data_IF_868635808960
#
_entry.id   IF_868635808960
#
_cell.length_a   1.000
_cell.length_b   1.000
_cell.length_c   1.000
_cell.angle_alpha   90.00
_cell.angle_beta   90.00
_cell.angle_gamma   90.00
#
_symmetry.space_group_name_H-M   'P 1'
#
loop_
_entity.id
_entity.type
_entity.pdbx_description
1 polymer ?
#
# COMPACT_ATOMS: atom_id res chain seq x y z
N UNK A 1 -12.20 -0.72 13.23
CA UNK A 1 -11.56 -0.46 11.96
C UNK A 1 -9.78 -0.33 12.17
N UNK A 2 -9.41 0.11 12.92
CA UNK A 2 -7.83 -0.51 13.24
C UNK A 2 -7.31 -1.58 12.87
N UNK A 3 -7.72 -2.45 14.08
CA UNK A 3 -7.46 -3.74 14.46
C UNK A 3 -7.16 -4.90 13.09
N UNK A 4 -8.87 -4.19 12.52
CA UNK A 4 -9.00 -5.19 11.03
C UNK A 4 -7.92 -4.68 9.15
N UNK A 5 -7.78 -3.73 9.87
CA UNK A 5 -6.85 -2.69 8.65
C UNK A 5 -5.43 -3.32 8.95
N UNK A 6 -4.86 -3.20 10.34
CA UNK A 6 -3.54 -4.19 10.61
C UNK A 6 -3.30 -5.17 10.68
N UNK A 7 -4.90 -6.37 9.99
CA UNK A 7 -4.91 -7.68 9.83
C UNK A 7 -4.43 -7.31 8.37
N UNK A 8 -4.48 -6.79 7.76
CA UNK A 8 -4.00 -6.82 5.71
C UNK A 8 -2.79 -6.37 6.44
N UNK A 9 -2.13 -4.96 6.84
CA UNK A 9 -0.62 -4.53 6.82
C UNK A 9 0.18 -5.00 7.39
N UNK A 10 0.18 -5.98 8.67
CA UNK A 10 1.15 -6.55 9.29
C UNK A 10 1.43 -7.54 8.65
N UNK A 11 0.65 -8.52 7.90
CA UNK A 11 1.49 -9.56 6.95
C UNK A 11 2.09 -9.35 5.86
N UNK A 12 1.40 -7.71 5.07
CA UNK A 12 1.69 -7.57 3.48
C UNK A 12 3.08 -6.90 3.88
N UNK A 13 3.39 -6.19 4.90
CA UNK A 13 4.54 -5.52 5.02
C UNK A 13 5.25 -5.07 6.72
N UNK A 14 4.46 -4.88 7.62
CA UNK A 14 4.82 -4.14 8.79
C UNK A 14 5.50 -5.25 9.57
N UNK A 15 5.01 -6.52 9.97
CA UNK A 15 5.86 -7.90 10.38
C UNK A 15 7.40 -7.66 10.02
N UNK A 16 7.36 -7.88 8.55
CA UNK A 16 9.03 -7.54 8.22
C UNK A 16 9.81 -6.48 8.92
N UNK A 17 9.08 -5.42 8.48
CA UNK A 17 9.65 -4.36 8.67
C UNK A 17 9.83 -4.09 10.73
N UNK A 18 9.29 -4.84 11.28
CA UNK A 18 9.44 -5.12 12.68
C UNK A 18 10.29 -5.90 13.09
N UNK A 19 10.63 -7.22 12.25
CA UNK A 19 11.55 -8.33 12.48
C UNK A 19 12.64 -7.57 12.24
N UNK A 20 12.84 -6.64 11.22
CA UNK A 20 14.18 -6.52 10.82
C UNK A 20 14.71 -5.19 12.05
N UNK A 21 13.78 -4.67 12.13
CA UNK A 21 14.11 -3.46 13.54
C UNK A 21 14.49 -4.35 14.71
N UNK A 22 13.83 -5.15 15.31
CA UNK A 22 14.28 -6.46 16.25
C UNK A 22 15.53 -7.15 15.88
N UNK A 23 15.61 -7.55 14.82
CA UNK A 23 17.12 -7.84 14.16
C UNK A 23 18.44 -7.36 13.87
N UNK A 24 18.19 -5.64 13.87
CA UNK A 24 19.04 -4.90 14.27
C UNK A 24 19.49 -4.54 15.26
N UNK A 25 18.65 -4.64 16.31
CA UNK A 25 19.37 -4.14 17.95
C UNK A 25 19.81 -2.82 17.31
N UNK A 26 21.35 -2.66 18.79
CA UNK A 26 21.74 -1.28 18.65
C UNK A 26 22.53 -1.35 17.60
N UNK A 27 22.66 -1.77 16.87
CA UNK A 27 23.32 -2.15 15.16
C UNK A 27 23.12 -0.90 14.64
N UNK A 28 24.28 0.46 14.60
CA UNK A 28 23.66 1.86 13.90
C UNK A 28 23.82 1.78 12.44
N UNK A 29 24.41 0.59 11.87
CA UNK A 29 24.57 0.07 10.22
C UNK A 29 23.25 -0.37 9.89
N UNK A 30 22.82 -1.31 10.25
CA UNK A 30 21.49 -1.93 10.16
C UNK A 30 19.67 -0.83 10.38
N UNK A 31 20.10 -0.51 11.71
CA UNK A 31 19.15 0.46 11.73
C UNK A 31 19.07 1.85 10.64
N UNK A 32 20.24 2.32 10.23
CA UNK A 32 20.32 3.09 9.09
C UNK A 32 20.12 3.02 7.75
N UNK A 33 19.96 1.79 7.51
CA UNK A 33 19.31 0.60 6.44
C UNK A 33 18.05 0.42 6.30
N UNK A 34 17.29 0.51 7.38
CA UNK A 34 15.94 0.30 7.59
C UNK A 34 15.26 1.36 7.14
N UNK A 35 16.18 2.74 8.21
CA UNK A 35 15.48 3.52 7.99
C UNK A 35 15.30 4.41 6.26
N UNK A 36 16.80 4.08 5.71
CA UNK A 36 17.07 4.19 4.24
C UNK A 36 15.95 3.43 3.71
N UNK A 37 15.36 2.12 4.30
CA UNK A 37 14.23 0.93 3.24
C UNK A 37 12.96 2.01 3.30
N UNK A 38 12.42 2.52 4.59
CA UNK A 38 11.14 3.14 5.04
C UNK A 38 11.10 4.34 4.13
N UNK A 39 12.17 4.98 3.99
CA UNK A 39 12.05 6.20 3.00
C UNK A 39 11.94 5.84 1.66
N UNK A 40 11.57 4.32 1.08
CA UNK A 40 11.48 4.49 -0.14
C UNK A 40 10.41 2.95 -0.14
N UNK A 41 9.56 2.98 0.48
CA UNK A 41 8.18 2.23 0.59
C UNK A 41 7.55 3.18 0.27
N UNK A 42 6.51 2.33 -0.77
CA UNK A 42 5.46 3.00 -1.48
C UNK A 42 4.15 2.30 -0.60
N UNK A 43 2.76 2.70 -0.42
CA UNK A 43 1.37 2.38 -0.04
C UNK A 43 0.41 2.99 -0.93
N UNK A 44 0.19 1.95 -1.85
CA UNK A 44 -1.00 2.30 -2.89
C UNK A 44 -2.51 2.06 -2.38
N UNK A 45 -3.56 2.63 -2.21
CA UNK A 45 -4.51 1.94 -2.01
C UNK A 45 -5.89 2.69 -3.40
N UNK A 46 -5.99 1.51 -4.20
CA UNK A 46 -6.46 1.97 -5.21
C UNK A 46 -8.22 1.97 -5.31
N UNK A 47 -8.80 2.06 -3.87
CA UNK A 47 -10.28 2.82 -3.72
C UNK A 47 -9.87 3.00 -2.19
N UNK A 48 -9.42 4.29 -2.22
CA UNK A 48 -8.75 4.92 -0.57
C UNK A 48 -10.15 4.87 0.33
N UNK A 49 -11.25 5.59 -0.41
CA UNK A 49 -12.36 6.45 0.75
C UNK A 49 -11.72 7.54 1.24
N UNK A 50 -11.56 7.77 2.80
CA UNK A 50 -10.92 8.57 3.53
C UNK A 50 -10.06 8.15 4.08
N UNK A 51 -8.89 7.09 3.33
CA UNK A 51 -7.70 7.39 3.32
C UNK A 51 -6.91 6.30 4.59
N UNK A 52 -8.19 5.72 5.53
CA UNK A 52 -7.66 4.92 6.43
C UNK A 52 -6.61 3.96 6.35
N UNK A 53 -6.61 2.98 5.63
CA UNK A 53 -5.64 2.14 5.19
C UNK A 53 -4.26 3.06 4.94
N UNK A 54 -3.84 4.61 3.91
CA UNK A 54 -2.84 5.01 4.01
C UNK A 54 -2.45 5.77 5.44
N UNK A 55 -3.58 6.38 6.37
CA UNK A 55 -3.11 6.99 7.42
C UNK A 55 -2.66 6.10 8.38
N UNK A 56 -2.85 4.64 8.45
CA UNK A 56 -2.65 3.66 9.65
C UNK A 56 -1.25 3.25 9.13
N UNK A 57 -1.14 3.12 8.07
CA UNK A 57 0.32 2.57 7.59
C UNK A 57 1.58 3.83 7.74
N UNK A 58 1.06 4.71 7.24
CA UNK A 58 1.61 6.08 7.49
C UNK A 58 1.99 5.94 8.76
N UNK A 59 1.41 6.06 9.75
CA UNK A 59 1.55 6.13 11.32
C UNK A 59 2.25 4.90 11.93
N UNK A 60 1.82 3.63 11.13
CA UNK A 60 2.76 2.51 11.67
C UNK A 60 4.20 2.61 11.32
N UNK A 61 4.65 3.06 10.03
CA UNK A 61 5.95 3.30 9.44
C UNK A 61 6.45 4.24 10.42
N UNK A 62 6.19 5.68 10.34
CA UNK A 62 6.48 6.70 11.47
C UNK A 62 6.84 6.07 13.18
N UNK A 63 6.15 5.30 13.64
CA UNK A 63 6.22 4.66 14.95
C UNK A 63 7.81 3.95 14.78
N UNK A 64 7.82 2.90 13.90
CA UNK A 64 9.00 2.64 13.60
C UNK A 64 10.38 3.00 13.33
N UNK A 65 9.83 3.88 12.54
CA UNK A 65 11.22 5.11 12.23
C UNK A 65 11.68 6.00 13.50
N UNK A 66 10.79 6.07 14.52
CA UNK A 66 10.62 6.89 15.62
C UNK A 66 11.85 6.23 16.49
N UNK A 67 11.46 4.95 16.76
CA UNK A 67 12.46 3.65 17.58
C UNK A 67 13.59 3.70 17.12
N UNK A 68 13.98 3.67 15.89
CA UNK A 68 15.14 3.61 14.83
C UNK A 68 15.88 4.57 15.37
N UNK A 69 15.36 6.29 15.28
CA UNK A 69 15.90 7.05 15.60
C UNK A 69 16.25 6.91 17.25
N UNK A 70 15.47 7.06 17.43
CA UNK A 70 15.78 6.91 19.16
C UNK A 70 17.13 5.72 19.71
N UNK A 71 16.61 4.61 18.83
CA UNK A 71 18.03 3.78 19.49
C UNK A 71 19.68 4.02 18.79
N UNK A 72 19.27 5.03 17.42
CA UNK A 72 20.49 5.76 16.95
C UNK A 72 20.73 7.27 17.87
N UNK A 73 20.28 7.33 19.19
CA UNK A 73 20.60 8.57 19.47
C UNK A 73 20.15 9.89 18.57
N UNK A 74 18.89 9.87 18.03
CA UNK A 74 18.77 10.92 17.25
C UNK A 74 17.11 11.26 17.51
N UNK A 75 17.20 11.28 18.51
CA UNK A 75 15.14 11.83 18.79
C UNK A 75 14.19 12.82 18.03
N UNK A 76 14.99 13.70 18.01
CA UNK A 76 14.30 15.01 17.30
C UNK A 76 14.65 15.01 15.59
N UNK A 77 14.93 13.87 15.07
CA UNK A 77 15.51 13.74 13.51
C UNK A 77 14.30 13.70 12.30
N UNK A 78 13.51 14.53 11.74
CA UNK A 78 12.69 14.45 10.91
C UNK A 78 12.97 13.36 10.23
N UNK A 79 11.24 13.25 9.75
CA UNK A 79 10.70 12.00 9.35
C UNK A 79 11.66 11.85 7.79
N UNK A 80 11.77 10.64 7.02
CA UNK A 80 12.76 10.68 5.60
C UNK A 80 11.71 10.14 4.98
N UNK A 81 10.63 9.63 5.76
CA UNK A 81 9.23 9.24 4.96
C UNK A 81 8.54 10.29 3.90
N UNK A 82 8.61 10.31 3.03
CA UNK A 82 8.05 11.22 2.25
C UNK A 82 6.39 11.23 2.28
N UNK A 83 5.17 12.27 2.14
CA UNK A 83 4.17 11.81 2.36
C UNK A 83 3.53 11.15 0.55
N UNK A 84 4.37 11.90 0.00
CA UNK A 84 4.37 10.91 -1.99
C UNK A 84 4.56 9.68 -1.42
N UNK A 85 4.98 8.98 -0.76
CA UNK A 85 5.26 7.74 -0.87
C UNK A 85 3.30 6.88 -0.74
N UNK A 86 2.76 8.10 -0.41
CA UNK A 86 0.94 7.12 -0.18
C UNK A 86 0.40 7.52 -0.71
N UNK A 87 -0.02 6.88 -1.92
CA UNK A 87 -1.14 6.80 -3.11
C UNK A 87 -2.40 6.15 -2.79
N UNK A 88 -3.37 6.78 -3.37
CA UNK A 88 -4.84 6.81 -3.67
C UNK A 88 -5.62 6.90 -4.95
N UNK A 89 -6.30 5.90 -5.12
CA UNK A 89 -7.72 6.46 -6.30
C UNK A 89 -8.64 6.56 -5.05
N UNK A 90 -9.59 7.78 -5.45
CA UNK A 90 -11.39 7.26 -5.33
C UNK A 90 -11.81 7.67 -5.87
N UNK A 91 -13.16 7.60 -5.76
CA UNK A 91 -14.30 7.89 -7.19
C UNK A 91 -14.86 8.90 -6.65
N UNK A 92 -15.33 8.99 -5.12
CA UNK A 92 -15.86 10.47 -5.00
C UNK A 92 -15.27 11.78 -4.50
N UNK A 93 -14.82 12.85 -5.08
CA UNK A 93 -14.54 14.12 -4.59
C UNK A 93 -14.13 14.19 -3.44
N UNK A 94 -15.13 14.28 -2.88
CA UNK A 94 -15.03 14.85 -0.81
C UNK A 94 -14.48 13.64 -0.32
N UNK A 95 -14.16 12.28 -0.56
CA UNK A 95 -13.81 11.52 -0.18
C UNK A 95 -12.24 11.41 -0.25
N UNK A 96 -11.79 11.97 -1.33
CA UNK A 96 -10.57 12.60 -1.90
C UNK A 96 -9.55 13.39 -0.94
N UNK A 97 -10.85 14.58 -0.63
CA UNK A 97 -9.98 15.57 0.42
C UNK A 97 -9.77 15.68 1.33
N UNK A 98 -10.94 14.40 2.39
CA UNK A 98 -11.01 13.84 3.55
C UNK A 98 -9.19 12.98 3.47
N UNK A 99 -9.43 11.95 1.97
CA UNK A 99 -7.99 11.29 2.32
C UNK A 99 -6.65 11.72 2.49
N UNK A 100 -6.91 13.12 1.77
CA UNK A 100 -5.37 14.20 1.85
C UNK A 100 -5.04 14.77 2.90
N UNK A 101 -6.10 15.36 3.89
CA UNK A 101 -6.37 16.02 4.90
C UNK A 101 -5.63 15.29 6.06
N UNK A 102 -6.63 13.97 5.94
CA UNK A 102 -6.51 13.21 6.71
C UNK A 102 -4.41 12.50 6.80
N UNK A 103 -4.36 12.49 5.91
CA UNK A 103 -2.37 12.32 5.89
C UNK A 103 -1.61 13.41 6.34
N UNK A 104 -1.97 14.67 5.63
CA UNK A 104 -1.55 15.91 6.53
C UNK A 104 -1.83 16.08 8.07
N UNK A 105 -2.84 15.57 8.81
CA UNK A 105 -3.19 15.57 10.26
C UNK A 105 -2.35 14.52 10.71
N UNK A 106 -1.82 13.25 9.90
CA UNK A 106 -1.44 12.25 10.42
C UNK A 106 0.04 12.79 10.11
N UNK A 107 0.63 12.79 9.26
CA UNK A 107 1.84 13.59 9.52
C UNK A 107 1.91 14.64 10.70
N UNK A 108 1.57 15.92 10.97
CA UNK A 108 1.30 16.44 12.01
C UNK A 108 1.11 15.80 13.33
N UNK A 109 0.41 14.88 13.58
CA UNK A 109 0.24 14.24 14.91
C UNK A 109 1.74 13.48 15.17
N UNK A 110 1.97 12.76 14.02
CA UNK A 110 3.39 12.13 14.45
C UNK A 110 4.65 12.91 14.67
N UNK A 111 4.84 14.25 14.14
CA UNK A 111 6.04 15.02 14.51
C UNK A 111 5.75 15.89 15.76
N UNK A 112 4.50 15.69 16.30
CA UNK A 112 4.02 16.48 17.65
C UNK A 112 4.43 15.14 18.71
N UNK A 113 4.13 14.22 18.59
CA UNK A 113 4.25 13.04 19.27
C UNK A 113 5.78 12.53 18.97
N UNK A 114 6.46 12.61 18.09
CA UNK A 114 7.68 11.80 18.37
C UNK A 114 8.58 12.87 18.29
N UNK A 115 8.86 14.62 17.95
CA UNK A 115 9.65 15.79 17.45
C UNK A 115 8.85 16.86 18.77
N UNK A 116 7.71 16.84 19.33
CA UNK A 116 7.45 17.96 20.00
C UNK A 116 6.57 19.46 19.25
N UNK A 117 5.89 19.34 19.61
CA UNK A 117 5.02 20.39 19.22
C UNK A 117 5.67 21.74 18.80
N UNK A 118 6.73 22.12 19.16
CA UNK A 118 7.30 22.96 18.28
C UNK A 118 8.29 22.94 17.41
N UNK A 119 8.66 21.77 16.93
CA UNK A 119 9.42 21.01 15.94
C UNK A 119 8.28 20.98 14.99
N UNK A 120 6.81 20.32 15.02
CA UNK A 120 5.74 20.37 14.19
C UNK A 120 5.34 21.05 13.83
N UNK A 121 4.80 22.21 14.45
CA UNK A 121 4.74 23.66 13.75
C UNK A 121 5.28 23.98 12.93
N UNK A 122 7.05 23.89 12.71
CA UNK A 122 7.75 24.80 12.18
C UNK A 122 7.47 23.82 10.77
N UNK A 123 7.89 22.59 10.66
CA UNK A 123 7.74 21.63 9.75
C UNK A 123 6.05 21.78 8.96
N UNK A 124 5.16 21.89 9.52
CA UNK A 124 3.66 21.83 8.78
C UNK A 124 2.97 22.90 7.90
N UNK A 125 4.03 24.01 8.05
CA UNK A 125 3.44 25.25 7.11
C UNK A 125 4.46 25.86 6.85
N UNK A 126 4.08 25.93 5.17
CA UNK A 126 3.09 25.72 4.43
C UNK A 126 2.35 24.96 4.41
N UNK A 127 1.10 24.57 3.87
CA UNK A 127 0.60 23.07 3.50
C UNK A 127 0.95 22.42 2.39
N UNK A 128 1.70 21.16 2.13
CA UNK A 128 2.42 20.75 0.72
C UNK A 128 0.85 20.60 -0.34
N UNK A 129 1.03 21.56 -1.28
CA UNK A 129 0.34 21.20 -2.39
C UNK A 129 0.27 20.24 -3.23
N UNK A 130 1.35 19.08 -3.24
CA UNK A 130 1.35 18.04 -3.98
C UNK A 130 -0.26 17.11 -3.70
N UNK A 131 -0.09 16.45 -4.89
CA UNK A 131 -1.46 15.53 -5.19
C UNK A 131 -1.62 14.31 -5.03
N UNK A 132 -1.14 13.55 -4.00
CA UNK A 132 -1.03 11.86 -3.73
C UNK A 132 -2.28 11.14 -3.69
N UNK A 133 -3.79 11.78 -3.68
CA UNK A 133 -5.21 11.11 -3.59
C UNK A 133 -5.25 11.55 -5.23
N UNK A 134 -5.44 10.61 -6.31
CA UNK A 134 -5.84 10.67 -7.32
C UNK A 134 -7.70 10.65 -7.33
N UNK A 135 -8.26 11.76 -7.83
CA UNK A 135 -9.81 11.49 -7.98
C UNK A 135 -9.44 11.05 -9.06
N UNK A 136 -10.77 9.45 -9.33
CA UNK A 136 -11.17 9.12 -10.48
C UNK A 136 -11.52 7.72 -10.21
N UNK A 137 -11.87 6.80 -11.54
CA UNK A 137 -12.08 5.37 -11.77
C UNK A 137 -11.61 4.42 -11.75
N UNK A 138 -10.42 4.07 -10.30
CA UNK A 138 -9.43 3.20 -10.53
C UNK A 138 -9.72 1.31 -11.28
N UNK A 139 -10.68 1.71 -11.85
CA UNK A 139 -10.97 0.56 -12.73
C UNK A 139 -10.86 0.47 -14.11
N UNK A 140 -10.90 2.06 -14.46
CA UNK A 140 -10.77 2.74 -15.90
C UNK A 140 -8.97 3.43 -15.90
N UNK A 141 -8.57 4.03 -14.68
CA UNK A 141 -7.53 4.53 -14.77
C UNK A 141 -6.25 3.67 -15.00
N UNK A 142 -5.06 3.82 -15.31
CA UNK A 142 -3.59 3.31 -15.55
C UNK A 142 -3.06 3.31 -14.27
N UNK A 143 -2.88 2.40 -13.26
CA UNK A 143 -2.01 2.41 -12.07
C UNK A 143 -0.65 2.37 -12.04
N UNK A 144 -0.17 2.18 -13.38
CA UNK A 144 1.26 2.58 -13.33
C UNK A 144 1.44 3.87 -13.58
N UNK A 145 0.73 4.66 -13.81
CA UNK A 145 0.77 6.23 -14.07
C UNK A 145 0.62 7.00 -12.88
N UNK A 146 -0.57 6.30 -12.40
CA UNK A 146 -0.90 6.93 -10.83
C UNK A 146 0.19 6.54 -9.48
N UNK A 147 0.86 5.50 -9.49
CA UNK A 147 1.88 4.76 -8.77
C UNK A 147 2.73 4.45 -9.61
N UNK A 148 3.84 4.73 -10.32
CA UNK A 148 5.03 4.23 -11.26
C UNK A 148 6.20 3.26 -10.06
N UNK A 149 5.89 2.27 -10.73
CA UNK A 149 7.48 1.57 -10.01
C UNK A 149 8.59 2.57 -9.95
N UNK A 150 9.16 2.20 -8.77
CA UNK A 150 10.24 3.32 -8.29
C UNK A 150 11.50 2.32 -9.09
N UNK A 151 12.04 3.13 -9.57
CA UNK A 151 13.29 2.75 -11.04
C UNK A 151 13.47 2.84 -12.02
N UNK A 152 12.28 3.03 -12.67
CA UNK A 152 12.23 3.86 -14.18
C UNK A 152 12.82 5.15 -14.47
N UNK A 153 12.79 6.21 -13.77
CA UNK A 153 13.54 7.57 -13.91
C UNK A 153 14.96 7.65 -13.58
N UNK A 154 15.75 6.58 -13.51
CA UNK A 154 17.27 6.58 -13.30
C UNK A 154 18.10 6.22 -14.59
N UNK A 155 17.69 6.41 -15.81
CA UNK A 155 18.79 6.45 -16.84
C UNK A 155 19.57 7.40 -16.84
N UNK A 156 20.63 7.82 -16.46
CA UNK A 156 21.99 8.36 -15.93
C UNK A 156 21.39 9.59 -16.56
N UNK A 157 21.86 10.99 -15.34
CA UNK A 157 22.75 11.91 -14.86
C UNK A 157 23.67 11.78 -14.35
N UNK A 158 24.95 11.05 -15.15
CA UNK A 158 26.20 11.32 -14.25
C UNK A 158 26.71 12.46 -14.78
N UNK A 159 25.91 13.05 -13.06
CA UNK A 159 26.98 13.96 -12.46
C UNK A 159 28.23 14.01 -11.79
N UNK A 160 29.60 14.11 -12.28
CA UNK A 160 30.72 13.79 -11.54
C UNK A 160 30.29 15.09 -10.26
N UNK A 161 30.13 14.57 -8.96
CA UNK A 161 30.68 15.78 -7.46
C UNK A 161 31.79 15.22 -7.06
N UNK A 162 32.90 15.02 -7.83
CA UNK A 162 34.03 15.27 -6.96
C UNK A 162 34.71 15.59 -5.78
N UNK A 163 34.19 14.90 -4.90
CA UNK A 163 34.85 14.67 -3.29
C UNK A 163 34.76 13.08 -3.25
N UNK A 164 36.01 12.85 -2.97
CA UNK A 164 36.59 11.37 -2.53
C UNK A 164 36.44 11.19 -1.13
N UNK A 165 36.03 9.96 -0.93
CA UNK A 165 36.37 9.36 0.53
C UNK A 165 36.77 8.01 0.32
N UNK A 166 37.76 7.59 0.47
CA UNK A 166 38.08 6.00 0.41
C UNK A 166 37.38 5.20 1.30
N UNK A 167 36.77 4.77 0.84
CA UNK A 167 36.44 2.83 2.28
C UNK A 167 35.64 1.75 1.24
N UNK A 168 37.04 1.11 1.29
CA UNK A 168 36.71 -0.41 0.80
C UNK A 168 35.34 -0.67 1.08
N UNK A 169 34.26 -0.41 -0.38
CA UNK A 169 32.42 -0.85 -0.09
C UNK A 169 32.65 -2.26 -0.50
N UNK A 170 33.11 -3.04 0.00
CA UNK A 170 32.23 -4.50 -0.34
C UNK A 170 30.69 -4.17 -0.98
N UNK A 171 30.22 -4.11 -2.12
CA UNK A 171 29.03 -3.75 -2.46
C UNK A 171 28.48 -4.99 -2.14
N UNK A 172 27.64 -4.45 -0.81
CA UNK A 172 26.20 -5.14 -0.46
C UNK A 172 25.14 -4.66 -1.66
N UNK A 173 25.20 -5.53 -2.77
CA UNK A 173 23.52 -5.02 -3.52
C UNK A 173 22.49 -4.87 -2.55
N UNK A 174 22.23 -3.97 -2.55
CA UNK A 174 20.86 -3.59 -1.93
C UNK A 174 19.56 -4.19 -2.64
N UNK A 175 19.00 -5.29 -2.06
CA UNK A 175 18.12 -6.27 -2.64
C UNK A 175 17.08 -4.99 -2.67
N UNK A 176 17.07 -3.37 -2.28
CA UNK A 176 15.41 -2.41 -2.38
C UNK A 176 16.35 -1.20 -3.09
N UNK A 177 17.32 -1.02 -3.67
CA UNK A 177 17.41 0.33 -4.14
C UNK A 177 16.51 0.53 -5.57
N UNK A 178 15.77 -0.38 -6.15
CA UNK A 178 14.49 0.31 -7.09
C UNK A 178 13.08 -0.03 -5.97
N UNK A 179 13.24 0.88 -4.52
CA UNK A 179 11.99 0.94 -3.63
C UNK A 179 11.05 0.00 -4.42
N UNK A 180 9.97 -0.33 -2.86
CA UNK A 180 8.80 -1.05 -2.53
C UNK A 180 7.89 -0.70 -2.85
N UNK A 181 6.93 -1.45 -3.40
CA UNK A 181 5.49 -1.11 -3.38
C UNK A 181 4.26 -2.09 -3.14
N UNK A 182 3.37 -1.68 -1.81
CA UNK A 182 2.35 -2.50 -1.11
C UNK A 182 1.17 -1.69 -1.39
N UNK A 183 0.52 -2.72 -2.15
CA UNK A 183 -1.29 -2.58 -2.27
C UNK A 183 -1.98 -2.71 -1.31
N UNK A 184 -2.64 -1.53 -0.91
CA UNK A 184 -4.08 -2.49 0.59
C UNK A 184 -4.68 -1.40 0.29
N UNK A 185 -5.94 -2.17 0.64
CA UNK A 185 -7.68 -1.42 0.58
C UNK A 185 -9.00 -2.62 0.80
N UNK A 186 -10.14 -1.83 0.82
CA UNK A 186 -11.18 -2.22 1.02
C UNK A 186 -11.62 -1.88 0.08
N UNK A 187 -11.69 -2.50 -1.47
CA UNK A 187 -12.25 -2.26 -2.31
C UNK A 187 -14.10 -2.64 -2.07
N UNK A 188 -15.08 -1.55 -3.52
CA UNK A 188 -16.05 -1.70 -2.97
C UNK A 188 -17.03 -3.01 -3.25
N UNK A 189 -17.63 -3.67 -2.45
CA UNK A 189 -18.90 -4.92 -2.79
C UNK A 189 -19.69 -4.70 -3.80
N UNK A 190 -19.71 -5.78 -4.34
CA UNK A 190 -21.52 -5.47 -4.74
C UNK A 190 -21.56 -7.49 -5.99
N UNK A 191 -22.41 -8.09 -5.32
CA UNK A 191 -22.88 -9.26 -6.13
C UNK A 191 -23.18 -9.02 -7.29
N UNK A 192 -23.23 -9.90 -8.10
CA UNK A 192 -23.93 -10.27 -9.68
C UNK A 192 -25.16 -9.44 -9.69
N UNK A 193 -26.46 -9.51 -8.61
CA UNK A 193 -27.83 -9.38 -8.93
C UNK A 193 -27.33 -7.51 -8.25
N UNK A 194 -26.62 -7.08 -7.46
CA UNK A 194 -26.88 -5.80 -7.01
C UNK A 194 -26.65 -4.93 -8.08
N UNK A 195 -25.34 -5.40 -8.97
CA UNK A 195 -24.61 -4.36 -9.68
C UNK A 195 -25.63 -3.62 -10.83
N UNK A 196 -25.38 -2.35 -10.92
CA UNK A 196 -26.03 -1.32 -11.92
C UNK A 196 -25.16 -1.76 -13.43
N UNK A 197 -25.58 -0.86 -14.62
CA UNK A 197 -25.29 -0.83 -15.70
C UNK A 197 -23.59 -0.48 -15.99
N UNK A 198 -23.46 0.40 -15.21
CA UNK A 198 -22.10 1.00 -15.10
C UNK A 198 -21.03 0.17 -14.57
N UNK A 199 -21.56 -0.70 -13.15
CA UNK A 199 -20.20 -1.67 -12.47
C UNK A 199 -20.39 -2.43 -13.22
N UNK A 200 -21.19 -3.34 -14.36
CA UNK A 200 -21.10 -4.32 -15.13
C UNK A 200 -20.41 -4.06 -16.29
N UNK A 201 -20.19 -3.26 -16.95
CA UNK A 201 -19.70 -1.94 -18.32
C UNK A 201 -17.84 -1.92 -17.66
N UNK A 202 -17.58 -1.76 -16.44
CA UNK A 202 -16.33 -1.59 -15.67
C UNK A 202 -16.14 -2.87 -15.80
N UNK A 203 -16.69 -3.92 -15.58
CA UNK A 203 -16.20 -5.36 -15.24
C UNK A 203 -15.79 -5.80 -16.46
N UNK A 204 -16.42 -5.35 -18.01
CA UNK A 204 -16.16 -5.99 -19.26
C UNK A 204 -15.20 -5.51 -19.34
N UNK A 205 -14.69 -4.23 -19.40
CA UNK A 205 -13.70 -3.50 -19.35
C UNK A 205 -12.08 -3.64 -18.77
N UNK A 206 -12.74 -4.41 -17.58
CA UNK A 206 -11.12 -4.81 -16.98
C UNK A 206 -11.21 -6.34 -17.23
N UNK A 207 -11.52 -7.19 -17.90
CA UNK A 207 -11.68 -8.26 -18.57
C UNK A 207 -11.96 -8.63 -19.75
N UNK A 208 -11.51 -7.24 -20.73
CA UNK A 208 -12.00 -7.25 -22.26
C UNK A 208 -11.06 -8.17 -23.00
N UNK A 209 -9.53 -8.29 -22.21
CA UNK A 209 -8.72 -9.26 -22.88
C UNK A 209 -9.01 -10.91 -22.90
N UNK A 210 -10.15 -10.79 -22.12
CA UNK A 210 -10.07 -12.99 -21.53
C UNK A 210 -11.97 -13.37 -22.38
N UNK A 211 -11.95 -14.41 -22.82
CA UNK A 211 -13.07 -15.25 -23.15
C UNK A 211 -13.35 -15.49 -22.06
N UNK A 212 -15.07 -14.71 -22.17
CA UNK A 212 -15.77 -15.02 -21.15
C UNK A 212 -16.96 -13.68 -20.32
N UNK A 213 -17.92 -14.37 -19.44
CA UNK A 213 -18.40 -13.33 -19.35
C UNK A 213 -18.29 -12.91 -17.43
N UNK A 214 -17.25 -12.08 -17.11
CA UNK A 214 -17.47 -11.70 -15.90
C UNK A 214 -18.31 -10.84 -15.17
N UNK A 215 -19.86 -10.38 -15.77
CA UNK A 215 -20.41 -9.65 -15.19
C UNK A 215 -20.92 -10.60 -13.75
N UNK A 216 -20.72 -11.63 -13.50
CA UNK A 216 -21.46 -12.60 -12.48
C UNK A 216 -19.97 -12.40 -11.40
N UNK A 217 -19.12 -12.10 -11.83
CA UNK A 217 -18.21 -11.82 -11.00
C UNK A 217 -18.47 -11.02 -8.97
N UNK A 218 -18.15 -10.87 -8.28
CA UNK A 218 -18.21 -9.76 -7.31
C UNK A 218 -17.53 -8.59 -7.71
N UNK A 219 -18.17 -7.34 -7.72
CA UNK A 219 -17.38 -6.18 -7.85
C UNK A 219 -16.00 -5.88 -7.62
N UNK A 220 -15.67 -6.59 -6.47
CA UNK A 220 -14.25 -6.21 -5.74
C UNK A 220 -13.37 -7.44 -6.56
N UNK A 221 -13.50 -8.29 -7.46
CA UNK A 221 -12.80 -9.04 -8.05
C UNK A 221 -12.24 -8.32 -9.16
N UNK A 222 -12.60 -6.80 -9.73
CA UNK A 222 -12.04 -6.15 -10.49
C UNK A 222 -10.84 -5.63 -9.99
N UNK A 223 -10.39 -5.17 -8.72
CA UNK A 223 -8.93 -4.75 -7.90
C UNK A 223 -8.56 -6.13 -7.54
N UNK A 224 -8.79 -6.97 -7.52
CA UNK A 224 -7.65 -8.34 -7.33
C UNK A 224 -7.59 -8.47 -8.59
N UNK A 225 -7.86 -8.41 -9.47
CA UNK A 225 -7.44 -8.59 -11.10
C UNK A 225 -6.38 -7.65 -10.92
N UNK A 226 -6.67 -6.27 -11.21
CA UNK A 226 -5.85 -5.40 -11.52
C UNK A 226 -4.81 -5.37 -10.79
N UNK A 227 -4.78 -5.63 -9.18
CA UNK A 227 -3.41 -5.63 -8.10
C UNK A 227 -2.55 -6.54 -8.63
N UNK A 228 -3.54 -8.05 -9.25
CA UNK A 228 -2.85 -9.04 -10.04
C UNK A 228 -1.52 -8.98 -11.45
N UNK A 229 -2.43 -7.58 -11.79
CA UNK A 229 -1.66 -7.07 -13.07
C UNK A 229 -0.51 -6.08 -12.81
N UNK A 230 -0.60 -5.17 -11.89
CA UNK A 230 0.17 -4.39 -11.41
C UNK A 230 1.34 -5.06 -10.83
N UNK A 231 0.80 -5.76 -9.78
CA UNK A 231 2.28 -7.08 -9.10
C UNK A 231 3.00 -7.41 -10.36
N UNK A 232 2.46 -8.07 -11.02
CA UNK A 232 3.00 -8.67 -12.23
C UNK A 232 3.99 -7.81 -12.76
N UNK A 233 3.78 -6.64 -12.98
CA UNK A 233 4.70 -5.88 -13.90
C UNK A 233 6.06 -5.05 -12.63
N UNK A 234 5.13 -4.56 -11.60
CA UNK A 234 6.28 -4.10 -10.80
C UNK A 234 7.54 -4.80 -9.45
N UNK A 235 6.44 -5.99 -9.62
CA UNK A 235 6.70 -7.10 -8.66
C UNK A 235 6.52 -6.44 -7.15
N UNK A 236 5.17 -5.93 -7.39
CA UNK A 236 4.71 -5.36 -5.94
C UNK A 236 3.95 -6.60 -5.39
N UNK A 237 3.40 -6.47 -3.79
CA UNK A 237 2.73 -7.00 -3.32
C UNK A 237 1.50 -6.07 -3.27
N UNK A 238 0.54 -7.26 -2.82
CA UNK A 238 -1.01 -6.50 -2.20
C UNK A 238 -1.85 -7.02 -1.51
N UNK A 239 -2.42 -7.12 -0.78
CA UNK A 239 -3.28 -6.99 0.24
C UNK A 239 -4.78 -6.76 0.70
N UNK A 240 -5.83 -7.22 0.06
CA UNK A 240 -7.10 -6.47 -0.04
C UNK A 240 -7.95 -7.73 0.68
N UNK A 241 -8.91 -6.79 1.38
CA UNK A 241 -10.30 -6.87 1.76
C UNK A 241 -11.45 -7.54 0.91
N UNK A 242 -11.65 -8.77 0.59
CA UNK A 242 -12.95 -8.52 -0.22
C UNK A 242 -14.39 -9.52 0.73
N UNK A 243 -15.48 -9.78 0.19
CA UNK A 243 -16.59 -10.74 0.12
C UNK A 243 -15.80 -11.75 0.38
N UNK A 244 -16.17 -13.28 1.28
CA UNK A 244 -15.74 -14.01 1.25
C UNK A 244 -16.15 -14.74 -0.41
N UNK A 245 -16.88 -14.75 -0.84
CA UNK A 245 -17.77 -15.19 -2.10
C UNK A 245 -16.40 -15.00 -3.21
N UNK A 246 -15.69 -14.19 -3.21
CA UNK A 246 -14.76 -14.56 -4.42
C UNK A 246 -13.62 -15.72 -3.99
N UNK A 247 -13.92 -16.41 -3.12
CA UNK A 247 -13.51 -17.69 -2.69
C UNK A 247 -14.10 -19.26 -2.27
N UNK A 248 -15.37 -18.72 -2.69
CA UNK A 248 -16.67 -20.04 -3.10
C UNK A 248 -16.94 -19.99 -4.60
N UNK A 249 -17.56 -21.19 -4.30
CA UNK A 249 -18.72 -21.08 -5.82
C UNK A 249 -18.12 -20.86 -6.90
N UNK A 250 -19.20 -20.32 -8.00
CA UNK A 250 -19.10 -19.84 -9.41
C UNK A 250 -17.09 -19.14 -9.66
N UNK A 251 -17.32 -18.01 -8.24
CA UNK A 251 -16.47 -16.66 -8.37
C UNK A 251 -14.83 -17.76 -8.41
N UNK A 252 -14.96 -18.64 -7.66
CA UNK A 252 -13.62 -19.14 -8.21
C UNK A 252 -13.16 -19.78 -9.23
N UNK A 253 -14.03 -20.48 -9.94
CA UNK A 253 -13.65 -21.07 -11.22
C UNK A 253 -13.53 -20.02 -12.65
N UNK A 254 -14.40 -18.43 -12.58
CA UNK A 254 -14.02 -17.33 -13.16
C UNK A 254 -12.69 -16.86 -12.90
N UNK A 255 -12.57 -16.09 -11.73
CA UNK A 255 -11.51 -15.55 -11.33
C UNK A 255 -9.90 -16.14 -10.87
N UNK A 256 -9.66 -17.07 -10.25
CA UNK A 256 -8.31 -17.28 -9.73
C UNK A 256 -7.42 -17.81 -10.52
N UNK A 257 -7.99 -18.70 -12.26
CA UNK A 257 -6.99 -19.19 -12.98
C UNK A 257 -6.62 -17.85 -13.82
N UNK A 258 -7.85 -16.99 -13.84
CA UNK A 258 -7.36 -15.42 -14.82
C UNK A 258 -5.70 -15.05 -13.49
N UNK A 259 -6.04 -14.98 -12.13
CA UNK A 259 -4.78 -14.12 -11.81
C UNK A 259 -3.86 -15.48 -11.12
N UNK A 260 -3.92 -17.05 -11.05
CA UNK A 260 -2.76 -17.38 -11.45
C UNK A 260 -1.89 -17.38 -12.84
N UNK A 261 -3.04 -17.23 -14.19
CA UNK A 261 -2.15 -17.24 -14.85
C UNK A 261 -1.43 -15.88 -15.03
N UNK A 262 -1.39 -14.81 -14.48
CA UNK A 262 -0.36 -13.74 -14.64
C UNK A 262 0.92 -14.18 -13.66
N UNK A 263 0.94 -15.16 -13.02
CA UNK A 263 2.13 -15.45 -12.37
C UNK A 263 2.08 -15.05 -10.75
N UNK A 264 0.98 -14.53 -10.20
CA UNK A 264 0.41 -14.51 -9.07
C UNK A 264 0.08 -15.34 -8.65
N UNK A 265 0.41 -15.71 -6.89
CA UNK A 265 0.01 -16.65 -6.23
C UNK A 265 -0.70 -15.81 -5.17
N UNK A 266 -1.53 -16.27 -3.54
CA UNK A 266 -1.69 -16.11 -2.90
C UNK A 266 -0.55 -16.07 -1.66
N UNK A 267 -0.12 -15.39 -1.65
CA UNK A 267 1.09 -15.41 -0.30
C UNK A 267 0.47 -15.25 0.97
N UNK A 268 -0.34 -14.43 1.98
CA UNK A 268 -1.26 -15.15 2.79
C UNK A 268 -2.79 -14.68 3.03
N UNK A 269 -3.39 -15.30 3.59
CA UNK A 269 -5.00 -15.21 3.79
C UNK A 269 -5.47 -14.75 5.43
N UNK A 270 -6.18 -14.17 5.62
CA UNK A 270 -7.55 -14.32 6.57
C UNK A 270 -8.55 -15.07 6.08
N UNK A 271 -8.87 -16.62 6.54
CA UNK A 271 -10.06 -16.58 6.54
C UNK A 271 -11.36 -15.93 6.35
N UNK A 272 -12.87 -16.36 6.81
CA UNK A 272 -13.76 -15.36 7.01
C UNK A 272 -14.08 -14.90 8.21
N UNK A 273 -13.85 -13.85 8.31
CA UNK A 273 -14.24 -13.14 9.97
C UNK A 273 -15.68 -11.87 9.37
N UNK A 274 -16.02 -11.28 10.36
CA UNK A 274 -16.63 -10.05 10.65
C UNK A 274 -15.95 -8.79 10.47
N UNK A 275 -15.68 -8.13 9.59
CA UNK A 275 -15.52 -6.49 9.17
C UNK A 275 -17.04 -5.71 10.47
N UNK A 276 -16.33 -5.58 11.20
CA UNK A 276 -16.76 -4.34 12.42
C UNK A 276 -16.31 -3.38 12.16
N UNK A 277 -16.99 -2.12 11.83
CA UNK A 277 -16.47 -0.97 11.93
C UNK A 277 -16.97 0.30 13.09
N UNK A 278 -16.73 1.06 13.12
CA UNK A 278 -16.80 2.02 14.28
C UNK A 278 -18.29 2.58 14.01
N UNK A 279 -19.08 2.51 12.73
CA UNK A 279 -20.07 3.29 12.55
C UNK A 279 -21.52 2.52 13.16
N UNK A 280 -22.61 3.35 13.52
CA UNK A 280 -24.05 3.25 14.12
C UNK A 280 -24.38 1.45 14.24
N UNK A 281 -24.18 1.25 12.97
CA UNK A 281 -25.15 0.29 12.53
C UNK A 281 -24.03 -1.19 12.51
N UNK A 282 -23.95 -2.14 13.32
CA UNK A 282 -23.84 -2.95 13.97
C UNK A 282 -23.59 -4.54 12.96
N UNK A 283 -24.11 -4.37 12.01
CA UNK A 283 -24.77 -5.61 10.90
C UNK A 283 -23.01 -5.58 10.32
N UNK A 284 -22.05 -6.38 10.59
CA UNK A 284 -20.55 -7.05 9.80
C UNK A 284 -20.96 -7.48 8.85
N UNK A 285 -20.36 -6.95 7.45
CA UNK A 285 -20.08 -8.37 5.99
C UNK A 285 -19.20 -9.27 6.55
N UNK A 286 -19.38 -10.40 6.24
CA UNK A 286 -18.23 -11.45 6.38
C UNK A 286 -17.23 -11.00 5.16
N UNK A 287 -16.16 -11.22 5.65
CA UNK A 287 -14.56 -10.83 4.30
C UNK A 287 -13.84 -11.41 4.52
N UNK A 288 -12.64 -11.81 3.50
CA UNK A 288 -11.82 -12.36 3.93
C UNK A 288 -10.65 -11.41 3.51
N UNK A 289 -9.50 -11.82 3.70
CA UNK A 289 -8.06 -11.05 3.48
C UNK A 289 -7.11 -12.10 2.34
N UNK A 290 -7.12 -11.25 1.54
CA UNK A 290 -6.12 -12.33 0.73
C UNK A 290 -4.79 -11.39 0.05
N UNK A 291 -3.78 -11.79 0.04
CA UNK A 291 -2.64 -11.73 0.16
C UNK A 291 -1.71 -12.01 -1.50
N UNK A 292 -1.17 -11.11 -2.22
CA UNK A 292 -1.28 -11.47 -3.39
C UNK A 292 0.38 -10.95 -3.83
N UNK A 293 1.22 -12.01 -4.41
CA UNK A 293 2.45 -11.57 -4.54
C UNK A 293 2.89 -12.44 -5.92
N UNK A 294 4.08 -11.86 -6.60
CA UNK A 294 4.66 -12.57 -7.58
C UNK A 294 5.36 -14.11 -7.10
N UNK A 295 4.74 -15.03 -8.11
CA UNK A 295 5.28 -16.49 -7.51
C UNK A 295 6.34 -16.29 -7.30
N UNK A 296 7.22 -17.26 -6.57
CA UNK A 296 8.43 -16.87 -6.31
C UNK A 296 8.82 -15.72 -5.03
N UNK A 297 8.66 -15.09 -4.85
CA UNK A 297 8.89 -14.00 -3.68
C UNK A 297 8.52 -15.02 -2.46
N UNK A 298 8.46 -15.87 -2.01
CA UNK A 298 8.22 -16.49 -0.90
C UNK A 298 9.03 -16.76 0.29
N UNK A 299 10.41 -16.30 -0.13
CA UNK A 299 11.22 -16.31 0.48
C UNK A 299 11.82 -15.08 1.33
N UNK A 300 11.13 -14.07 0.99
CA UNK A 300 11.23 -12.43 1.96
C UNK A 300 11.21 -12.89 3.39
#
# INVERSE_FOLDING_TARGET
SVPNILKVLNPLFLNDLHTQLKDAGNNPRKLLNLRKRLARIRVFDPACGSGNFLVIAYKEMRKIEADINILRGEPDRATEIPLTNFRGIELRHFAVEIARLALIIAEYQCDELYRGQRLALAEFLPLNKENWITHGNALRLDWLKVCPPTGTSGAKLVENDLFQTPLDQVEIDFENEGGETYICGNPPYKGRNKKGANEKEEAKHVFSAFPGTYAALDYVANWIFKASQYCRITKASAGLVATNSVCQGEQVALLWPLVYKQGICISYAHTSFQWSNLASDKAGVTVVIIGLALNGNFDR
#
